data_IF_925350577265
#
_entry.id   IF_925350577265
#
_cell.length_a   1.000
_cell.length_b   1.000
_cell.length_c   1.000
_cell.angle_alpha   90.00
_cell.angle_beta   90.00
_cell.angle_gamma   90.00
#
_symmetry.space_group_name_H-M   'P 1'
#
loop_
_entity.id
_entity.type
_entity.pdbx_description
1 polymer ?
#
# COMPACT_ATOMS: atom_id res chain seq x y z
N UNK A 1 37.77 -20.20 -17.68
CA UNK A 1 37.32 -18.82 -18.51
C UNK A 1 35.81 -19.48 -17.87
N UNK A 2 34.89 -19.75 -17.91
CA UNK A 2 33.72 -20.66 -17.52
C UNK A 2 33.31 -20.76 -16.30
N UNK A 3 34.25 -21.16 -15.31
CA UNK A 3 34.44 -20.98 -14.38
C UNK A 3 34.20 -19.95 -13.29
N UNK A 4 34.90 -18.80 -13.85
CA UNK A 4 35.00 -17.85 -12.86
C UNK A 4 33.48 -17.22 -13.25
N UNK A 5 32.78 -17.21 -14.37
CA UNK A 5 31.08 -16.46 -14.66
C UNK A 5 30.15 -17.66 -13.71
N UNK A 6 30.55 -18.79 -13.30
CA UNK A 6 29.57 -19.46 -12.73
C UNK A 6 29.66 -19.13 -10.70
N UNK A 7 30.68 -18.27 -10.73
CA UNK A 7 31.16 -18.37 -9.53
C UNK A 7 30.70 -16.67 -9.40
N UNK A 8 31.08 -15.75 -10.53
CA UNK A 8 29.91 -14.67 -10.42
C UNK A 8 28.52 -14.89 -10.10
N UNK A 9 27.71 -15.43 -11.02
CA UNK A 9 26.11 -16.04 -10.73
C UNK A 9 26.04 -16.23 -9.43
N UNK A 10 26.79 -17.63 -9.29
CA UNK A 10 26.41 -17.78 -7.60
C UNK A 10 26.71 -16.52 -6.35
N UNK A 11 27.67 -15.78 -6.86
CA UNK A 11 27.55 -14.62 -6.15
C UNK A 11 26.39 -13.60 -5.80
N UNK A 12 25.69 -13.82 -7.33
CA UNK A 12 24.63 -12.71 -7.70
C UNK A 12 23.51 -13.15 -7.00
N UNK A 13 23.52 -15.09 -6.63
CA UNK A 13 22.59 -15.46 -6.01
C UNK A 13 22.70 -15.95 -4.80
N UNK A 14 23.86 -15.69 -4.30
CA UNK A 14 23.73 -15.60 -2.87
C UNK A 14 22.81 -14.45 -2.45
N UNK A 15 22.11 -15.07 -2.34
CA UNK A 15 20.98 -13.92 -1.08
C UNK A 15 21.90 -13.68 -0.27
N UNK A 16 22.02 -12.11 0.04
CA UNK A 16 22.62 -11.59 1.06
C UNK A 16 21.21 -11.91 2.11
N UNK A 17 21.86 -13.50 3.29
CA UNK A 17 21.06 -14.11 3.86
C UNK A 17 20.43 -12.63 4.92
N UNK A 18 18.94 -11.91 4.00
CA UNK A 18 18.73 -10.78 4.76
C UNK A 18 18.08 -11.73 6.40
N UNK A 19 18.80 -10.70 7.95
CA UNK A 19 18.19 -11.01 8.66
C UNK A 19 16.44 -11.15 8.71
N UNK A 20 16.56 -12.45 8.68
CA UNK A 20 15.04 -12.90 8.33
C UNK A 20 14.88 -13.86 9.89
N UNK A 21 14.72 -13.29 10.93
CA UNK A 21 14.51 -14.06 12.30
C UNK A 21 12.97 -14.56 12.55
N UNK A 22 11.86 -14.34 11.46
CA UNK A 22 10.92 -15.15 11.48
C UNK A 22 10.41 -15.72 10.09
N UNK A 23 11.80 -16.53 9.80
CA UNK A 23 11.70 -17.01 8.48
C UNK A 23 10.23 -18.22 8.48
N UNK A 24 10.40 -18.82 9.56
CA UNK A 24 9.46 -19.83 9.49
C UNK A 24 7.80 -19.29 10.04
N UNK A 25 7.40 -18.25 10.71
CA UNK A 25 6.23 -17.77 10.93
C UNK A 25 5.74 -17.09 9.63
N UNK A 26 6.63 -16.07 9.36
CA UNK A 26 6.45 -15.36 7.85
C UNK A 26 5.89 -16.20 6.76
N UNK A 27 6.76 -17.73 6.52
CA UNK A 27 6.08 -19.04 5.34
C UNK A 27 5.15 -19.29 5.84
N UNK A 28 4.79 -19.70 7.02
CA UNK A 28 3.27 -20.22 7.38
C UNK A 28 2.08 -18.92 7.07
N UNK A 29 2.38 -18.07 7.30
CA UNK A 29 1.49 -16.87 7.52
C UNK A 29 1.03 -16.31 6.06
N UNK A 30 2.23 -16.50 4.89
CA UNK A 30 1.97 -16.40 3.57
C UNK A 30 1.09 -17.09 3.12
N UNK A 31 1.19 -18.77 3.64
CA UNK A 31 0.48 -19.47 3.26
C UNK A 31 -1.14 -19.22 3.79
N UNK A 32 -1.11 -19.03 4.99
CA UNK A 32 -2.45 -18.63 5.91
C UNK A 32 -3.02 -17.26 4.42
N UNK A 33 -2.16 -16.76 4.44
CA UNK A 33 -2.91 -15.09 3.76
C UNK A 33 -2.66 -15.31 2.19
N UNK A 34 -2.37 -16.53 1.63
CA UNK A 34 -2.25 -16.95 -0.07
C UNK A 34 -3.64 -17.84 0.04
N UNK A 35 -4.26 -18.75 1.13
CA UNK A 35 -5.14 -19.44 1.43
C UNK A 35 -6.63 -18.45 1.27
N UNK A 36 -6.41 -17.73 2.18
CA UNK A 36 -7.67 -16.72 2.66
C UNK A 36 -7.75 -15.65 1.04
N UNK A 37 -6.33 -14.81 0.50
CA UNK A 37 -6.59 -14.57 -0.93
C UNK A 37 -7.32 -15.22 -2.00
N UNK A 38 -7.35 -16.44 -2.19
CA UNK A 38 -7.94 -17.37 -3.26
C UNK A 38 -9.05 -17.75 -2.82
N UNK A 39 -9.63 -17.89 -1.92
CA UNK A 39 -10.86 -18.85 -1.32
C UNK A 39 -11.81 -17.77 -0.38
N UNK A 40 -11.40 -16.85 -0.06
CA UNK A 40 -12.35 -15.98 0.32
C UNK A 40 -12.14 -14.10 -0.37
N UNK A 41 -11.33 -13.54 -0.22
CA UNK A 41 -11.00 -12.25 -0.86
C UNK A 41 -11.15 -11.82 -2.47
N UNK A 42 -10.75 -12.83 -2.81
CA UNK A 42 -10.85 -12.67 -4.66
C UNK A 42 -12.88 -13.03 -5.20
N UNK A 43 -13.18 -13.97 -4.43
CA UNK A 43 -14.90 -14.09 -4.55
C UNK A 43 -15.33 -13.00 -3.82
N UNK A 44 -14.72 -12.74 -3.55
CA UNK A 44 -15.90 -11.05 -2.67
C UNK A 44 -15.23 -9.57 -3.22
N UNK A 45 -14.30 -9.40 -3.79
CA UNK A 45 -13.70 -8.75 -4.57
C UNK A 45 -14.42 -8.91 -6.22
N UNK A 46 -14.60 -9.67 -7.02
CA UNK A 46 -15.45 -10.23 -8.03
C UNK A 46 -16.56 -10.01 -7.66
N UNK A 47 -17.47 -10.27 -6.34
CA UNK A 47 -18.86 -10.22 -6.46
C UNK A 47 -19.01 -8.68 -6.26
N UNK A 48 -18.12 -8.06 -5.48
CA UNK A 48 -18.52 -6.31 -5.56
C UNK A 48 -17.87 -5.74 -6.96
N UNK A 49 -17.07 -6.38 -7.60
CA UNK A 49 -16.61 -5.70 -9.23
C UNK A 49 -17.77 -6.33 -10.31
N UNK A 50 -18.99 -7.28 -9.94
CA UNK A 50 -20.19 -7.59 -10.57
C UNK A 50 -21.07 -6.34 -10.18
N UNK A 51 -21.03 -5.96 -8.83
CA UNK A 51 -22.39 -5.36 -8.61
C UNK A 51 -22.12 -3.76 -8.76
N UNK A 52 -21.06 -3.35 -8.81
CA UNK A 52 -20.54 -1.89 -8.98
C UNK A 52 -19.36 -1.89 -9.99
N UNK A 53 -20.08 -1.18 -11.07
CA UNK A 53 -19.35 -0.64 -12.44
C UNK A 53 -18.20 0.17 -11.82
N UNK A 54 -16.64 0.11 -12.76
CA UNK A 54 -15.68 0.49 -12.65
C UNK A 54 -16.19 2.13 -12.22
N UNK A 55 -16.61 2.55 -13.04
CA UNK A 55 -16.33 4.14 -12.83
C UNK A 55 -16.97 4.69 -11.18
N UNK A 56 -18.09 3.71 -10.82
CA UNK A 56 -18.47 3.87 -9.09
C UNK A 56 -16.87 3.46 -8.24
N UNK A 57 -16.22 2.40 -8.76
CA UNK A 57 -15.29 1.77 -7.95
C UNK A 57 -14.34 2.92 -7.94
N UNK A 58 -14.04 3.22 -9.17
CA UNK A 58 -13.10 4.66 -9.42
C UNK A 58 -13.23 5.76 -8.69
N UNK A 59 -14.50 6.39 -8.75
CA UNK A 59 -15.19 7.95 -7.92
C UNK A 59 -15.54 7.21 -6.33
N UNK A 60 -15.05 6.00 -5.60
CA UNK A 60 -15.16 5.79 -4.67
C UNK A 60 -13.37 5.64 -4.02
N UNK A 61 -12.74 5.05 -4.95
CA UNK A 61 -10.65 5.32 -4.66
C UNK A 61 -10.74 7.04 -4.59
N UNK A 62 -11.17 7.91 -5.68
CA UNK A 62 -10.66 8.74 -5.44
C UNK A 62 -10.81 9.30 -4.41
N UNK A 63 -12.47 9.80 -4.14
CA UNK A 63 -12.66 10.33 -2.97
C UNK A 63 -12.13 9.88 -1.51
N UNK A 64 -12.13 8.96 -1.10
CA UNK A 64 -11.10 7.92 0.04
C UNK A 64 -9.75 8.94 -0.21
N UNK A 65 -8.83 8.89 -1.81
CA UNK A 65 -7.66 9.03 -2.27
C UNK A 65 -7.70 10.64 -1.53
N UNK A 66 -8.70 11.62 -1.74
CA UNK A 66 -8.54 13.31 -1.45
C UNK A 66 -9.21 12.70 0.04
N UNK A 67 -9.78 12.44 0.63
CA UNK A 67 -9.80 12.23 2.40
C UNK A 67 -8.66 12.37 2.94
N UNK A 68 -7.32 11.69 2.44
CA UNK A 68 -6.34 10.73 2.86
C UNK A 68 -5.20 11.83 2.76
N UNK A 69 -5.30 12.57 1.80
CA UNK A 69 -4.82 13.99 1.83
C UNK A 69 -3.69 14.29 2.96
N UNK A 70 -4.31 14.73 3.96
CA UNK A 70 -2.84 14.96 5.17
C UNK A 70 -2.45 14.02 5.63
N UNK A 71 -2.26 12.91 5.31
CA UNK A 71 -0.92 11.48 5.13
C UNK A 71 -0.03 12.06 4.23
N UNK A 72 -0.67 12.11 3.08
CA UNK A 72 0.78 12.35 1.97
C UNK A 72 1.14 13.77 2.15
N UNK A 73 0.26 14.95 2.41
CA UNK A 73 0.94 16.01 2.81
C UNK A 73 1.71 16.10 3.60
N UNK A 74 1.67 15.43 5.17
CA UNK A 74 2.39 15.39 5.94
C UNK A 74 4.25 14.81 5.91
N UNK A 75 4.14 13.43 5.26
CA UNK A 75 4.89 12.96 4.83
C UNK A 75 5.70 13.50 3.73
N UNK A 76 5.41 14.23 2.93
CA UNK A 76 5.99 14.67 1.46
C UNK A 76 6.88 16.37 2.30
N UNK A 77 6.08 16.48 3.34
CA UNK A 77 6.56 17.68 4.45
C UNK A 77 7.82 17.20 5.33
N UNK A 78 7.33 16.13 5.86
CA UNK A 78 8.48 15.62 6.86
C UNK A 78 9.77 15.15 5.64
N UNK A 79 9.72 15.20 4.85
CA UNK A 79 10.88 14.41 3.17
C UNK A 79 11.36 15.54 3.05
N UNK A 80 11.03 16.57 2.74
CA UNK A 80 11.54 18.00 2.28
C UNK A 80 11.68 18.03 1.32
N UNK A 81 10.09 17.09 0.90
CA UNK A 81 9.55 17.24 -0.98
C UNK A 81 8.73 18.08 -1.17
N UNK A 82 8.69 19.53 -0.78
CA UNK A 82 7.97 20.65 -1.01
C UNK A 82 7.24 20.45 -1.85
N UNK A 83 7.76 20.90 -3.00
CA UNK A 83 7.33 20.32 -4.57
C UNK A 83 6.19 19.75 -4.35
N UNK A 84 6.36 18.34 -4.12
CA UNK A 84 5.20 17.68 -3.92
C UNK A 84 4.21 17.52 -2.83
N UNK A 85 4.54 18.02 -2.24
CA UNK A 85 3.59 18.66 -0.88
C UNK A 85 2.76 19.64 -1.66
N UNK A 86 3.31 20.38 -2.49
CA UNK A 86 2.12 22.04 -3.29
C UNK A 86 1.25 20.99 -3.89
N UNK A 87 1.86 20.18 -5.12
CA UNK A 87 1.11 18.82 -5.78
C UNK A 87 -0.05 18.69 -4.96
N UNK A 88 0.33 18.10 -4.11
CA UNK A 88 -0.67 17.23 -3.30
C UNK A 88 -2.04 18.41 -3.19
N UNK A 89 -1.78 19.35 -2.19
CA UNK A 89 -2.19 20.49 -2.28
C UNK A 89 -3.25 21.09 -2.76
N UNK A 90 -2.87 21.60 -4.26
CA UNK A 90 -3.09 21.68 -5.26
C UNK A 90 -4.10 20.29 -5.80
N UNK A 91 -3.92 19.44 -5.61
CA UNK A 91 -5.13 18.31 -5.78
C UNK A 91 -6.26 17.75 -5.54
N UNK A 92 -5.70 17.95 -3.48
CA UNK A 92 -7.04 18.22 -3.07
C UNK A 92 -7.71 19.21 -3.03
N UNK A 93 -7.44 20.36 -3.20
CA UNK A 93 -8.46 21.65 -3.75
C UNK A 93 -9.14 21.56 -5.03
N UNK A 94 -8.49 21.31 -6.34
CA UNK A 94 -8.86 20.98 -7.18
C UNK A 94 -9.90 20.02 -7.12
N UNK A 95 -9.83 18.44 -6.67
CA UNK A 95 -10.68 17.39 -6.55
C UNK A 95 -11.65 17.75 -5.94
N UNK A 96 -11.77 18.51 -4.93
CA UNK A 96 -12.39 19.19 -3.67
C UNK A 96 -13.86 20.12 -4.36
N UNK A 97 -13.09 20.84 -4.86
CA UNK A 97 -14.02 22.10 -5.43
C UNK A 97 -14.56 21.40 -6.63
N UNK A 98 -13.81 21.07 -7.97
CA UNK A 98 -14.45 21.06 -9.10
C UNK A 98 -14.53 20.04 -9.18
N UNK A 99 -13.89 18.84 -8.65
CA UNK A 99 -14.03 17.15 -8.24
C UNK A 99 -15.49 16.55 -7.50
N UNK A 100 -16.33 17.21 -7.57
CA UNK A 100 -17.19 17.21 -6.17
C UNK A 100 -16.69 16.33 -4.84
N UNK A 101 -16.37 17.07 -4.43
CA UNK A 101 -15.63 16.57 -2.93
C UNK A 101 -14.45 15.33 -3.07
N UNK A 102 -13.60 15.10 -4.46
CA UNK A 102 -12.62 14.35 -4.66
C UNK A 102 -12.90 13.10 -5.41
N UNK A 103 -14.62 12.82 -5.42
CA UNK A 103 -15.43 12.11 -6.47
C UNK A 103 -14.69 11.74 -7.95
N UNK A 104 -14.05 12.77 -8.11
CA UNK A 104 -13.95 13.10 -9.53
C UNK A 104 -12.07 13.44 -9.75
N UNK A 105 -11.02 13.06 -10.40
CA UNK A 105 -9.68 13.42 -10.16
C UNK A 105 -9.31 14.38 -11.02
N UNK A 106 -9.92 15.50 -10.99
CA UNK A 106 -9.53 16.66 -12.08
C UNK A 106 -8.07 17.14 -11.92
N UNK A 107 -7.55 16.63 -10.92
CA UNK A 107 -6.40 17.26 -11.04
C UNK A 107 -5.70 16.47 -11.68
N UNK A 108 -5.57 15.34 -12.09
CA UNK A 108 -4.69 14.36 -13.34
C UNK A 108 -5.38 14.74 -14.32
N UNK A 109 -7.03 14.65 -14.47
CA UNK A 109 -7.15 14.74 -15.86
C UNK A 109 -7.43 15.62 -16.68
N UNK A 110 -7.33 16.69 -15.65
CA UNK A 110 -7.84 18.09 -16.45
C UNK A 110 -6.18 18.99 -16.52
N UNK A 111 -5.96 19.12 -15.48
CA UNK A 111 -4.62 19.77 -15.18
C UNK A 111 -3.08 18.89 -14.94
N UNK A 112 -3.39 17.78 -15.23
CA UNK A 112 -1.79 17.23 -15.16
C UNK A 112 -0.92 16.64 -14.07
N UNK A 113 -1.30 17.30 -12.71
CA UNK A 113 -0.55 17.41 -11.84
C UNK A 113 -0.95 15.71 -10.76
N UNK A 114 0.38 15.33 -11.22
CA UNK A 114 0.50 13.83 -10.42
C UNK A 114 0.06 13.63 -9.30
N UNK A 115 0.12 12.30 -9.17
CA UNK A 115 0.31 12.10 -7.45
C UNK A 115 1.36 11.76 -6.95
N UNK A 116 1.70 11.96 -5.41
CA UNK A 116 2.77 12.06 -4.69
C UNK A 116 2.85 11.06 -3.58
N UNK A 117 2.33 9.85 -3.43
CA UNK A 117 1.89 8.44 -1.95
C UNK A 117 3.28 8.52 -1.38
N UNK A 118 2.79 9.09 -0.45
CA UNK A 118 3.89 8.98 0.65
C UNK A 118 3.52 8.54 1.90
N UNK A 119 3.91 7.64 3.20
CA UNK A 119 3.89 7.18 3.86
C UNK A 119 4.68 7.42 5.15
N UNK A 120 4.77 6.89 6.36
CA UNK A 120 5.14 7.32 7.07
C UNK A 120 5.92 6.36 7.24
N UNK A 121 6.55 5.00 7.06
CA UNK A 121 7.44 3.93 6.44
C UNK A 121 8.30 5.15 5.42
N UNK A 122 7.70 5.33 4.52
CA UNK A 122 8.77 6.10 3.35
C UNK A 122 9.33 7.01 4.50
N UNK A 123 9.01 8.31 5.07
CA UNK A 123 9.41 9.04 5.86
C UNK A 123 10.90 8.22 6.68
N UNK A 124 10.32 7.52 7.66
CA UNK A 124 11.53 6.94 8.21
C UNK A 124 12.39 6.39 7.17
N UNK A 125 12.19 5.72 6.22
CA UNK A 125 14.03 5.61 4.75
C UNK A 125 14.47 6.38 4.29
N UNK A 126 13.29 7.47 4.00
CA UNK A 126 14.10 9.00 3.98
C UNK A 126 15.21 9.48 5.17
N UNK A 127 14.62 9.32 6.11
CA UNK A 127 15.80 9.56 7.13
C UNK A 127 16.20 8.61 7.50
N UNK A 128 16.63 7.16 6.59
CA UNK A 128 17.77 6.25 6.88
C UNK A 128 17.75 5.14 7.79
N UNK A 129 16.66 5.19 8.22
CA UNK A 129 16.42 3.95 8.88
C UNK A 129 16.00 2.88 8.07
N UNK A 130 16.54 1.72 8.46
CA UNK A 130 16.61 0.27 7.53
C UNK A 130 15.22 -0.24 7.53
N UNK A 131 15.02 -1.47 6.68
CA UNK A 131 13.64 -1.90 6.92
C UNK A 131 13.41 -2.30 7.82
N UNK A 132 14.49 -3.03 8.43
CA UNK A 132 14.57 -3.78 9.68
C UNK A 132 14.47 -5.50 8.76
N UNK A 133 14.15 -6.62 9.77
CA UNK A 133 13.89 -7.72 9.02
C UNK A 133 11.99 -7.75 8.92
N UNK A 134 11.81 -8.79 7.68
CA UNK A 134 10.67 -8.73 7.42
C UNK A 134 9.18 -9.65 8.04
N UNK A 135 8.65 -9.33 8.15
CA UNK A 135 7.39 -9.60 9.21
C UNK A 135 5.87 -9.37 8.01
N UNK A 136 5.49 -10.77 8.22
CA UNK A 136 4.19 -11.46 7.39
C UNK A 136 3.00 -10.45 8.20
N UNK A 137 2.37 -9.88 8.25
CA UNK A 137 1.17 -9.70 8.92
C UNK A 137 -0.50 -10.38 8.63
N UNK A 138 -0.72 -10.98 9.22
CA UNK A 138 -2.13 -11.69 8.84
C UNK A 138 -3.32 -10.53 8.33
N UNK A 139 -3.57 -11.35 6.99
CA UNK A 139 -4.42 -10.84 6.66
C UNK A 139 -3.78 -9.37 5.52
N UNK A 140 -2.99 -8.44 5.89
CA UNK A 140 -2.69 -7.55 5.71
C UNK A 140 -1.37 -7.85 4.71
N UNK A 141 -0.80 -9.51 4.58
CA UNK A 141 0.46 -9.44 3.33
C UNK A 141 1.90 -8.66 4.37
N UNK A 142 2.82 -9.12 3.78
CA UNK A 142 3.99 -8.48 3.71
C UNK A 142 4.22 -7.22 4.53
N UNK A 143 5.04 -7.34 4.74
CA UNK A 143 5.39 -5.91 6.01
C UNK A 143 7.04 -6.40 6.21
N UNK A 144 7.50 -5.31 7.00
CA UNK A 144 9.01 -5.35 7.41
C UNK A 144 9.08 -4.39 9.33
N UNK A 145 9.77 -4.39 9.72
CA UNK A 145 9.97 -3.60 11.21
C UNK A 145 9.69 -2.18 10.69
N UNK A 146 10.47 -1.47 10.34
CA UNK A 146 9.95 0.05 9.69
C UNK A 146 8.72 0.42 9.61
N UNK A 147 8.09 -0.46 8.43
CA UNK A 147 7.02 -0.12 8.04
C UNK A 147 5.78 -0.36 9.01
N UNK A 148 5.66 -1.44 9.62
CA UNK A 148 5.08 -1.51 10.76
C UNK A 148 5.03 -0.43 12.09
N UNK A 149 6.19 0.14 12.35
CA UNK A 149 6.33 1.54 13.23
C UNK A 149 5.45 2.57 11.89
N UNK A 150 5.59 2.44 10.64
CA UNK A 150 5.09 3.49 9.91
C UNK A 150 3.62 3.26 9.89
N UNK A 151 2.73 2.51 9.99
CA UNK A 151 1.32 2.93 10.32
C UNK A 151 1.06 2.99 11.66
N UNK A 152 1.98 2.91 12.97
CA UNK A 152 1.53 3.81 14.04
C UNK A 152 1.54 5.49 13.60
N UNK A 153 2.49 5.80 12.66
CA UNK A 153 2.52 7.21 12.43
C UNK A 153 1.97 8.02 11.19
N UNK A 154 1.14 7.08 10.26
CA UNK A 154 -0.30 7.51 9.62
C UNK A 154 -1.56 7.35 10.32
N UNK A 155 -1.26 6.43 11.57
CA UNK A 155 -2.84 6.35 12.05
C UNK A 155 -2.81 7.15 13.09
N UNK A 156 -2.01 8.25 13.21
CA UNK A 156 -2.28 9.51 14.15
C UNK A 156 -2.74 10.94 12.81
N UNK A 157 -1.75 10.82 11.93
CA UNK A 157 -2.74 11.88 10.68
C UNK A 157 -3.70 11.48 9.74
N UNK A 158 -3.89 10.04 9.70
CA UNK A 158 -5.34 9.56 8.85
C UNK A 158 -6.83 10.62 9.36
N UNK A 159 -7.31 11.32 8.97
CA UNK A 159 -8.28 12.12 8.95
C UNK A 159 -9.68 10.75 10.00
N UNK A 160 -9.70 10.17 8.92
CA UNK A 160 -10.67 9.05 9.13
C UNK A 160 -10.97 8.68 10.45
N UNK A 161 -9.74 7.91 11.38
CA UNK A 161 -9.58 8.11 12.97
C UNK A 161 -10.28 8.84 13.79
N UNK A 162 -10.48 10.56 13.23
CA UNK A 162 -11.16 11.31 13.83
C UNK A 162 -12.67 11.52 14.24
N UNK A 163 -13.01 11.28 12.42
CA UNK A 163 -14.24 11.02 12.16
C UNK A 163 -15.24 10.89 13.47
N UNK A 164 -15.87 11.61 13.97
CA UNK A 164 -17.18 11.71 15.04
C UNK A 164 -18.24 10.98 14.27
N UNK A 165 -18.60 10.08 13.75
CA UNK A 165 -20.13 10.19 13.13
C UNK A 165 -21.03 10.17 14.10
N UNK A 166 -21.92 11.06 14.66
CA UNK A 166 -22.86 11.75 15.49
C UNK A 166 -24.08 10.37 16.12
N UNK A 167 -23.89 9.11 14.53
CA UNK A 167 -24.71 8.29 15.02
C UNK A 167 -24.33 7.24 15.55
N UNK A 168 -23.13 6.81 15.28
CA UNK A 168 -22.56 5.23 15.53
C UNK A 168 -21.14 5.58 17.34
N UNK A 169 -22.17 4.73 17.95
CA UNK A 169 -21.58 4.45 19.52
C UNK A 169 -20.30 4.18 19.14
N UNK A 170 -19.23 3.68 18.03
CA UNK A 170 -18.21 3.08 18.15
C UNK A 170 -17.86 3.50 16.84
N UNK A 171 -16.60 4.71 17.13
CA UNK A 171 -15.73 5.24 16.16
C UNK A 171 -15.12 3.97 15.82
N UNK A 172 -14.35 3.17 16.64
CA UNK A 172 -13.46 1.90 15.91
C UNK A 172 -13.92 1.50 14.93
N UNK A 173 -15.41 0.52 15.57
CA UNK A 173 -15.67 -0.27 14.49
C UNK A 173 -15.95 0.68 12.79
N UNK A 174 -16.59 1.45 13.10
CA UNK A 174 -16.66 2.27 11.52
C UNK A 174 -15.14 3.02 11.36
N UNK A 175 -13.90 3.45 11.68
CA UNK A 175 -12.80 3.27 11.24
C UNK A 175 -12.30 1.47 10.89
N UNK A 176 -12.81 0.40 11.28
CA UNK A 176 -12.04 -0.32 10.64
C UNK A 176 -12.85 -0.88 9.74
N UNK A 177 -14.36 -0.76 9.31
CA UNK A 177 -15.23 -1.08 8.17
C UNK A 177 -14.89 -0.57 7.29
N UNK A 178 -14.44 1.43 7.45
CA UNK A 178 -14.12 1.79 6.64
C UNK A 178 -13.13 1.41 5.56
N UNK A 179 -11.74 1.20 6.94
CA UNK A 179 -11.11 0.60 5.84
C UNK A 179 -10.69 -0.74 5.03
N UNK A 180 -11.48 -1.74 5.74
CA UNK A 180 -11.94 -2.75 5.09
C UNK A 180 -12.50 -2.43 3.48
N UNK A 181 -13.41 -1.93 3.33
CA UNK A 181 -14.71 -1.06 2.34
C UNK A 181 -13.65 -1.05 1.63
N UNK A 182 -12.31 0.06 1.59
CA UNK A 182 -11.32 1.14 1.29
C UNK A 182 -10.87 0.25 0.53
N UNK A 183 -9.93 -1.13 1.12
CA UNK A 183 -9.23 -2.18 0.47
C UNK A 183 -10.53 -3.02 -0.40
N UNK A 184 -11.44 -3.45 0.05
CA UNK A 184 -12.38 -4.40 -1.40
C UNK A 184 -12.39 -3.41 -2.27
N UNK A 185 -13.04 -2.12 -2.69
CA UNK A 185 -13.25 -1.13 -3.20
C UNK A 185 -11.63 -1.49 -4.11
N UNK A 186 -10.65 -0.61 -3.76
CA UNK A 186 -9.47 -0.72 -4.37
C UNK A 186 -8.94 -2.03 -5.26
N UNK A 187 -8.70 -3.45 -4.48
CA UNK A 187 -8.58 -4.33 -5.01
C UNK A 187 -9.62 -5.22 -6.12
N UNK A 188 -11.02 -4.84 -6.20
CA UNK A 188 -12.00 -4.99 -6.88
C UNK A 188 -11.62 -4.67 -8.41
N UNK A 189 -11.12 -3.14 -8.38
CA UNK A 189 -10.55 -2.66 -9.77
C UNK A 189 -9.88 -4.30 -10.43
N UNK A 190 -8.83 -4.42 -10.35
CA UNK A 190 -8.63 -5.60 -10.38
C UNK A 190 -8.00 -7.35 -9.77
N UNK A 191 -9.36 -7.93 -9.75
CA UNK A 191 -9.77 -9.25 -9.11
C UNK A 191 -8.71 -10.14 -9.10
N UNK A 192 -7.99 -9.96 -9.98
CA UNK A 192 -7.27 -11.02 -10.19
C UNK A 192 -5.65 -10.81 -10.40
N UNK A 193 -5.49 -9.82 -9.97
CA UNK A 193 -4.27 -9.22 -9.60
C UNK A 193 -3.41 -10.18 -8.62
N UNK A 194 -3.86 -10.27 -7.75
CA UNK A 194 -2.93 -11.42 -6.78
C UNK A 194 -2.59 -12.39 -7.78
N UNK A 195 -3.21 -13.21 -8.26
CA UNK A 195 -2.81 -14.75 -9.08
C UNK A 195 -1.89 -14.08 -9.88
N UNK A 196 -2.51 -13.39 -11.04
CA UNK A 196 -1.23 -12.84 -11.59
C UNK A 196 0.11 -12.55 -11.39
N UNK A 197 0.10 -11.90 -10.27
CA UNK A 197 1.83 -11.77 -9.62
C UNK A 197 2.23 -12.86 -9.02
N UNK A 198 1.41 -13.84 -8.59
CA UNK A 198 1.80 -15.00 -7.69
C UNK A 198 1.81 -16.20 -8.63
N UNK A 199 1.25 -16.39 -10.00
CA UNK A 199 1.22 -17.29 -10.58
C UNK A 199 2.72 -18.44 -10.76
N UNK A 200 3.33 -17.61 -11.26
CA UNK A 200 5.07 -18.27 -11.96
C UNK A 200 6.10 -17.98 -10.14
N UNK A 201 5.47 -18.04 -9.04
CA UNK A 201 5.97 -18.05 -7.79
C UNK A 201 6.50 -19.44 -7.71
N UNK A 202 7.37 -19.85 -7.89
CA UNK A 202 8.16 -21.24 -7.35
C UNK A 202 8.14 -21.02 -5.96
N UNK A 203 8.70 -20.28 -4.86
CA UNK A 203 8.46 -20.17 -3.46
C UNK A 203 8.25 -18.60 -2.97
N UNK A 204 6.75 -18.73 -3.06
CA UNK A 204 6.37 -17.81 -2.64
C UNK A 204 6.34 -16.57 -1.44
N UNK A 205 6.81 -16.96 -0.43
CA UNK A 205 7.55 -16.00 0.74
C UNK A 205 8.37 -15.47 0.25
N UNK A 206 9.69 -16.05 -0.77
CA UNK A 206 10.46 -15.31 -1.00
C UNK A 206 10.20 -14.12 -2.33
N UNK A 207 9.61 -14.43 -3.03
CA UNK A 207 9.21 -13.65 -3.82
C UNK A 207 7.94 -12.92 -3.41
N UNK A 208 7.33 -12.94 -2.80
CA UNK A 208 6.34 -11.58 -2.08
C UNK A 208 7.42 -10.74 -1.24
N UNK A 209 8.27 -11.06 -0.71
CA UNK A 209 9.25 -10.42 0.54
C UNK A 209 10.10 -9.05 -0.35
N UNK A 210 10.97 -10.08 -1.61
CA UNK A 210 11.49 -9.57 -2.16
C UNK A 210 10.56 -8.22 -3.73
N UNK A 211 9.63 -8.45 -3.93
CA UNK A 211 8.89 -7.64 -4.56
C UNK A 211 8.59 -6.12 -3.83
N UNK A 212 8.24 -6.58 -2.42
CA UNK A 212 7.71 -5.56 -1.42
C UNK A 212 9.03 -4.63 -1.07
N UNK A 213 9.95 -5.08 -0.76
CA UNK A 213 11.12 -4.41 -0.57
C UNK A 213 11.97 -3.53 -1.65
N UNK A 214 11.67 -4.25 -2.79
CA UNK A 214 12.03 -3.52 -4.25
C UNK A 214 11.21 -2.58 -4.50
N UNK A 215 9.43 -2.39 -3.44
CA UNK A 215 8.75 -1.91 -4.75
C UNK A 215 9.30 -0.71 -3.63
N UNK A 216 9.63 -1.04 -1.76
CA UNK A 216 9.42 0.46 -0.35
C UNK A 216 10.82 0.92 -1.04
N UNK A 217 12.10 0.33 -1.39
CA UNK A 217 12.61 0.75 -2.02
C UNK A 217 13.41 1.95 -3.19
N UNK A 218 12.33 1.48 -3.93
CA UNK A 218 12.09 2.16 -4.91
C UNK A 218 11.10 3.62 -4.60
N UNK A 219 10.38 3.48 -3.90
CA UNK A 219 9.10 4.63 -3.23
C UNK A 219 10.42 5.76 -2.37
N UNK A 220 11.13 5.11 -1.69
CA UNK A 220 11.86 5.99 -0.71
C UNK A 220 12.67 6.85 -1.24
N UNK A 221 13.46 6.53 -2.88
CA UNK A 221 14.22 6.81 -3.32
C UNK A 221 13.44 7.95 -4.88
N UNK A 222 12.13 8.16 -4.61
CA UNK A 222 11.70 8.93 -5.39
C UNK A 222 11.76 10.04 -4.93
#
# INVERSE_FOLDING_TARGET
>A
LFANDISSFESEYEEQSDFDPLSGYNRVMTDINDVLYKNLFIPVFKGYDYVMPDEGQTAISNFFYNILYPIRLINNLLQFKFKNAGDETLRFVANTIVGFAGISDVATNIYGIRKHDEDFGQTLGYWGMGSGFPVVLPVLGQSNLRDMFGLGGDYFTNPINYMNVWWAKDSKFINFSTAVFMQINEESLDPNRYINLTSDAIDLYPFIKNAYEQRRNALIKE
#
